data_IF_067297153720
#
_entry.id   IF_067297153720
#
_cell.length_a   1.000
_cell.length_b   1.000
_cell.length_c   1.000
_cell.angle_alpha   90.00
_cell.angle_beta   90.00
_cell.angle_gamma   90.00
#
_symmetry.space_group_name_H-M   'P 1'
#
loop_
_entity.id
_entity.type
_entity.pdbx_description
1 polymer ?
#
# COMPACT_ATOMS: atom_id res chain seq x y z
N UNK A 1 -54.27 8.38 -49.85
CA UNK A 1 -54.92 7.60 -48.35
C UNK A 1 -53.85 8.56 -47.37
N UNK A 2 -54.04 9.05 -46.59
CA UNK A 2 -53.37 9.88 -45.67
C UNK A 2 -53.18 8.96 -44.33
N UNK A 3 -52.24 7.77 -43.79
CA UNK A 3 -52.32 7.74 -42.60
C UNK A 3 -51.74 8.69 -41.57
N UNK A 4 -52.55 8.97 -40.52
CA UNK A 4 -52.30 9.80 -38.89
C UNK A 4 -51.46 8.67 -38.48
N UNK A 5 -50.46 8.61 -37.97
CA UNK A 5 -49.70 7.77 -37.12
C UNK A 5 -49.75 9.13 -36.01
N UNK A 6 -50.90 8.51 -35.06
CA UNK A 6 -51.17 8.70 -33.46
C UNK A 6 -49.59 8.78 -33.06
N UNK A 7 -48.54 9.60 -32.56
CA UNK A 7 -47.61 9.75 -31.69
C UNK A 7 -48.16 10.15 -30.32
N UNK A 8 -48.62 8.66 -30.09
CA UNK A 8 -48.62 8.42 -28.48
C UNK A 8 -47.86 9.01 -27.65
N UNK A 9 -48.17 10.27 -26.80
CA UNK A 9 -47.19 10.96 -25.98
C UNK A 9 -47.18 10.25 -24.76
N UNK A 10 -46.28 9.36 -24.15
CA UNK A 10 -46.79 9.14 -22.91
C UNK A 10 -47.10 9.65 -21.50
N UNK A 11 -48.43 9.39 -21.01
CA UNK A 11 -48.66 10.03 -19.99
C UNK A 11 -47.45 10.48 -18.64
N UNK A 12 -47.41 11.68 -18.11
CA UNK A 12 -46.51 11.87 -16.97
C UNK A 12 -46.17 10.97 -15.98
N UNK A 13 -45.50 10.17 -15.21
CA UNK A 13 -46.07 9.72 -13.98
C UNK A 13 -46.65 10.23 -13.09
N UNK A 14 -47.77 9.60 -12.22
CA UNK A 14 -48.14 10.40 -10.92
C UNK A 14 -46.99 10.93 -10.15
N UNK A 15 -46.64 12.11 -8.92
CA UNK A 15 -45.94 12.55 -8.04
C UNK A 15 -45.51 11.59 -7.18
N UNK A 16 -46.39 10.38 -7.16
CA UNK A 16 -46.37 9.19 -6.31
C UNK A 16 -45.34 7.86 -6.77
N UNK A 17 -45.74 8.11 -8.00
CA UNK A 17 -44.69 7.12 -8.75
C UNK A 17 -43.62 7.38 -9.46
N UNK A 18 -43.50 8.73 -9.03
CA UNK A 18 -41.81 9.26 -8.97
C UNK A 18 -41.07 9.35 -7.51
N UNK A 19 -41.69 9.27 -6.59
CA UNK A 19 -41.32 9.23 -5.38
C UNK A 19 -41.10 8.14 -5.00
N UNK A 20 -41.93 6.90 -5.63
CA UNK A 20 -41.64 5.74 -5.40
C UNK A 20 -40.39 4.89 -6.05
N UNK A 21 -40.18 5.55 -7.59
CA UNK A 21 -39.17 5.09 -8.00
C UNK A 21 -37.81 6.05 -7.43
N UNK A 22 -37.86 6.82 -6.95
CA UNK A 22 -37.05 7.63 -6.22
C UNK A 22 -36.43 7.14 -5.42
N UNK A 23 -37.48 6.20 -4.17
CA UNK A 23 -36.91 5.74 -3.01
C UNK A 23 -36.33 4.21 -3.37
N UNK A 24 -37.12 3.73 -4.35
CA UNK A 24 -36.53 2.28 -4.94
C UNK A 24 -34.87 2.92 -5.89
N UNK A 25 -34.75 3.66 -6.41
CA UNK A 25 -33.37 4.03 -7.20
C UNK A 25 -32.08 4.13 -6.06
N UNK A 26 -32.80 4.76 -4.52
CA UNK A 26 -31.86 5.28 -3.64
C UNK A 26 -31.75 3.96 -2.91
N UNK A 27 -32.48 3.24 -2.61
CA UNK A 27 -32.07 1.31 -2.19
C UNK A 27 -31.57 1.07 -2.65
N UNK A 28 -31.40 0.67 -4.26
CA UNK A 28 -30.62 0.46 -5.31
C UNK A 28 -29.29 0.69 -5.25
N UNK A 29 -29.02 1.95 -5.03
CA UNK A 29 -27.71 2.77 -5.03
C UNK A 29 -27.02 2.30 -3.42
N UNK A 30 -27.83 2.49 -2.79
CA UNK A 30 -27.44 2.35 -1.32
C UNK A 30 -26.85 0.88 -1.18
N UNK A 31 -27.39 -0.02 -1.36
CA UNK A 31 -27.32 -1.92 -1.58
C UNK A 31 -26.05 -1.93 -2.91
N UNK A 32 -26.12 -1.09 -4.31
CA UNK A 32 -24.51 -1.55 -4.88
C UNK A 32 -23.50 -0.62 -4.28
N UNK A 33 -23.39 0.43 -3.84
CA UNK A 33 -21.92 1.40 -2.76
C UNK A 33 -21.55 0.26 -1.58
N UNK A 34 -22.78 -0.52 -1.13
CA UNK A 34 -22.00 -1.60 0.31
C UNK A 34 -21.42 -2.78 -0.85
N UNK A 35 -22.20 -3.05 -1.84
CA UNK A 35 -21.30 -4.43 -2.50
C UNK A 35 -20.01 -3.92 -2.89
N UNK A 36 -19.97 -2.43 -3.52
CA UNK A 36 -18.96 -2.39 -4.28
C UNK A 36 -17.59 -2.05 -3.16
N UNK A 37 -17.79 -0.96 -1.75
CA UNK A 37 -17.16 -1.30 -0.57
C UNK A 37 -17.07 -2.19 0.20
N UNK A 38 -17.24 -3.50 0.04
CA UNK A 38 -17.18 -4.73 0.28
C UNK A 38 -16.11 -5.78 -0.52
N UNK A 39 -16.55 -5.27 -2.10
CA UNK A 39 -15.48 -5.93 -2.86
C UNK A 39 -14.06 -5.64 -2.94
N UNK A 40 -14.06 -3.81 -2.52
CA UNK A 40 -12.63 -3.21 -2.36
C UNK A 40 -12.10 -3.81 -1.11
N UNK A 41 -12.69 -4.18 -0.18
CA UNK A 41 -11.86 -4.99 0.79
C UNK A 41 -11.50 -6.47 0.65
N UNK A 42 -12.26 -7.14 -0.27
CA UNK A 42 -11.77 -8.69 -0.89
C UNK A 42 -10.25 -8.57 -1.65
N UNK A 43 -10.16 -7.15 -2.47
CA UNK A 43 -9.23 -7.57 -3.05
C UNK A 43 -7.89 -6.97 -2.50
N UNK A 44 -6.81 -7.80 -2.24
CA UNK A 44 -6.00 -7.52 -2.02
C UNK A 44 -5.65 -6.03 -2.63
N UNK A 45 -5.62 -6.21 -4.30
CA UNK A 45 -4.71 -5.40 -4.81
C UNK A 45 -5.95 -3.82 -5.13
N UNK A 46 -6.58 -3.96 -4.24
CA UNK A 46 -7.48 -2.97 -4.58
C UNK A 46 -6.89 -1.45 -3.98
N UNK A 47 -6.70 -0.67 -4.93
CA UNK A 47 -6.69 1.08 -4.16
C UNK A 47 -7.11 1.38 -2.87
N UNK A 48 -8.24 0.76 -2.40
CA UNK A 48 -9.05 1.17 -1.71
C UNK A 48 -8.56 0.76 -0.21
N UNK A 49 -7.87 -0.42 -0.33
CA UNK A 49 -7.37 -1.93 0.67
C UNK A 49 -5.86 -1.36 1.73
N UNK A 50 -5.29 -0.17 0.96
CA UNK A 50 -4.36 0.34 1.64
C UNK A 50 -4.17 1.94 1.56
N UNK A 51 -4.33 2.64 2.09
CA UNK A 51 -4.32 4.66 2.78
C UNK A 51 -3.38 4.43 1.32
N UNK A 52 -3.31 5.83 0.34
CA UNK A 52 -2.19 5.85 -0.48
C UNK A 52 -1.11 6.95 0.24
N UNK A 53 -1.63 7.42 1.66
CA UNK A 53 -0.88 7.80 2.46
C UNK A 53 -1.12 7.53 3.89
N UNK A 54 0.26 7.37 4.70
CA UNK A 54 0.39 7.06 5.94
C UNK A 54 1.57 7.89 6.58
N UNK A 55 1.27 8.05 7.84
CA UNK A 55 1.85 8.94 8.69
C UNK A 55 3.22 7.69 9.12
N UNK A 56 4.24 8.51 9.70
CA UNK A 56 5.43 7.71 10.37
C UNK A 56 4.81 7.10 11.72
N UNK A 57 3.83 8.24 12.20
CA UNK A 57 3.64 7.51 13.57
C UNK A 57 2.48 6.35 13.92
N UNK A 58 1.78 6.64 12.32
CA UNK A 58 0.55 5.49 12.36
C UNK A 58 1.44 3.79 12.14
N UNK A 59 2.10 3.81 11.93
CA UNK A 59 2.97 2.61 11.43
C UNK A 59 3.60 1.94 12.34
N UNK A 60 3.45 0.53 13.06
CA UNK A 60 4.47 0.29 14.03
C UNK A 60 5.91 -0.02 13.76
N UNK A 61 6.74 0.00 15.22
CA UNK A 61 7.89 0.37 14.91
C UNK A 61 8.80 1.12 15.06
N UNK A 62 9.96 1.67 14.35
CA UNK A 62 10.40 3.11 14.46
C UNK A 62 10.43 2.86 13.41
N UNK A 63 10.35 3.89 12.84
CA UNK A 63 10.25 4.64 10.87
C UNK A 63 11.45 5.77 10.98
N UNK A 64 12.46 5.93 9.81
CA UNK A 64 13.06 6.83 9.81
C UNK A 64 12.62 7.66 8.49
N UNK A 65 12.05 8.17 8.01
CA UNK A 65 11.62 9.08 6.84
C UNK A 65 12.65 9.57 5.75
N UNK A 66 12.14 10.00 4.49
CA UNK A 66 13.13 10.78 3.91
C UNK A 66 13.66 12.24 4.20
N UNK A 67 12.40 12.85 4.88
CA UNK A 67 12.31 14.00 5.42
C UNK A 67 14.11 14.04 6.45
N UNK A 68 14.33 13.28 7.25
CA UNK A 68 15.23 12.62 8.51
C UNK A 68 16.59 11.92 8.06
N UNK A 69 17.12 11.99 7.10
CA UNK A 69 17.97 11.05 6.33
C UNK A 69 19.40 12.16 5.86
N UNK A 70 20.65 11.65 6.22
CA UNK A 70 21.44 12.26 5.88
C UNK A 70 21.48 12.05 4.31
N UNK A 71 21.58 13.23 3.15
CA UNK A 71 21.37 13.29 1.96
C UNK A 71 22.83 13.66 1.47
N UNK A 72 23.58 12.77 0.38
CA UNK A 72 24.44 13.20 -0.19
C UNK A 72 23.74 13.55 -1.86
N UNK A 73 24.33 14.40 -2.38
CA UNK A 73 24.05 15.23 -4.15
C UNK A 73 22.67 15.57 -4.00
N UNK A 74 22.11 15.66 -5.18
CA UNK A 74 20.75 16.08 -5.77
C UNK A 74 19.15 15.07 -5.77
N UNK A 75 18.72 15.10 -4.52
CA UNK A 75 17.56 14.39 -4.98
C UNK A 75 16.59 15.23 -5.07
N UNK A 76 15.48 14.51 -5.82
CA UNK A 76 13.85 15.33 -6.38
C UNK A 76 12.70 14.80 -5.33
N UNK A 77 12.31 15.53 -4.51
CA UNK A 77 10.85 15.41 -3.91
C UNK A 77 9.83 14.98 -4.81
N UNK A 78 8.66 14.14 -5.03
CA UNK A 78 7.75 13.43 -5.42
C UNK A 78 6.33 13.36 -4.57
N UNK A 79 5.36 13.42 -5.66
CA UNK A 79 4.26 12.90 -4.61
C UNK A 79 3.61 12.19 -5.47
N UNK A 80 4.15 11.57 -7.12
CA UNK A 80 3.55 11.42 -8.33
C UNK A 80 2.93 10.32 -7.85
N UNK A 81 4.19 9.08 -7.20
CA UNK A 81 3.29 7.70 -6.88
C UNK A 81 2.50 7.68 -5.90
N UNK A 82 1.33 6.74 -5.55
CA UNK A 82 0.67 6.76 -4.19
C UNK A 82 1.50 5.70 -3.57
N UNK A 83 0.80 5.46 -2.36
CA UNK A 83 1.46 4.61 -1.26
C UNK A 83 2.65 4.80 -0.65
N UNK A 84 3.05 6.31 0.04
CA UNK A 84 3.89 6.59 0.51
C UNK A 84 3.97 6.82 1.92
N UNK A 85 4.96 7.31 2.74
CA UNK A 85 5.30 7.63 3.93
C UNK A 85 5.30 9.33 3.97
N UNK A 86 4.47 9.29 5.10
CA UNK A 86 5.11 11.50 5.36
C UNK A 86 4.22 12.21 4.58
N UNK A 87 5.22 12.95 3.45
CA UNK A 87 4.79 14.46 2.81
C UNK A 87 4.94 13.78 1.31
N UNK A 88 5.88 12.62 0.99
CA UNK A 88 5.89 12.29 -0.48
C UNK A 88 6.80 10.93 -0.31
N UNK A 89 8.07 11.41 -1.65
CA UNK A 89 9.35 9.98 -1.88
C UNK A 89 10.61 11.06 -2.18
N UNK A 90 11.76 10.75 -2.75
CA UNK A 90 12.66 11.03 -2.64
C UNK A 90 13.04 10.25 -4.54
N UNK A 91 13.83 11.13 -5.23
CA UNK A 91 14.21 10.40 -6.26
C UNK A 91 15.41 10.78 -6.99
N UNK A 92 16.24 10.24 -8.05
CA UNK A 92 17.73 10.65 -8.21
C UNK A 92 17.41 11.25 -9.32
N UNK A 93 15.74 11.07 -10.33
CA UNK A 93 15.97 12.02 -11.66
C UNK A 93 17.08 10.91 -12.39
N UNK A 94 17.48 9.54 -12.29
CA UNK A 94 18.52 8.91 -13.29
C UNK A 94 19.50 9.40 -13.71
N UNK A 95 20.11 10.38 -12.59
CA UNK A 95 21.25 11.14 -13.05
C UNK A 95 22.40 11.25 -11.94
N UNK A 96 23.66 11.29 -12.34
CA UNK A 96 24.91 11.52 -11.23
C UNK A 96 24.83 9.87 -10.76
N UNK A 97 25.21 9.18 -11.60
CA UNK A 97 25.38 7.76 -11.05
C UNK A 97 26.50 7.29 -10.40
N UNK A 98 26.44 6.60 -8.97
CA UNK A 98 27.77 6.76 -8.46
C UNK A 98 27.70 7.80 -7.36
N UNK A 99 26.81 9.02 -7.81
CA UNK A 99 27.38 10.17 -6.60
C UNK A 99 25.92 10.51 -5.37
N UNK A 100 25.16 9.66 -5.49
CA UNK A 100 23.89 9.67 -4.59
C UNK A 100 23.67 9.07 -3.82
N UNK A 101 23.90 9.44 -2.18
CA UNK A 101 23.43 8.01 -1.28
C UNK A 101 22.30 9.20 -0.47
N UNK A 102 21.85 8.15 0.25
CA UNK A 102 21.06 8.47 1.16
C UNK A 102 21.46 7.64 2.44
N UNK A 103 21.59 8.03 3.71
CA UNK A 103 21.67 7.12 5.22
C UNK A 103 20.74 7.15 5.93
N UNK A 104 19.87 6.35 5.97
CA UNK A 104 19.30 6.40 7.05
C UNK A 104 19.79 5.70 8.77
N UNK A 105 19.82 6.41 10.01
CA UNK A 105 20.45 6.39 11.02
C UNK A 105 18.73 6.16 12.07
N UNK A 106 18.73 4.84 12.35
CA UNK A 106 17.52 4.50 13.37
C UNK A 106 18.32 4.66 14.64
N UNK A 107 17.16 5.19 15.78
CA UNK A 107 17.73 4.95 16.96
C UNK A 107 17.20 3.84 17.77
N UNK A 108 17.98 2.66 17.41
CA UNK A 108 17.75 1.50 18.20
C UNK A 108 18.11 0.73 19.39
N UNK A 109 17.68 0.45 20.57
CA UNK A 109 17.74 -0.05 20.95
C UNK A 109 18.29 -1.79 21.05
N UNK A 110 18.69 -2.48 21.81
CA UNK A 110 19.97 -3.40 21.49
C UNK A 110 18.60 -5.09 20.73
N UNK A 111 18.83 -5.60 19.84
CA UNK A 111 17.80 -6.28 19.88
C UNK A 111 17.58 -6.73 18.14
N UNK A 112 16.67 -7.52 17.59
CA UNK A 112 16.96 -8.60 16.56
C UNK A 112 15.37 -7.34 15.65
N UNK A 113 15.61 -6.80 14.55
CA UNK A 113 14.55 -5.95 13.75
C UNK A 113 14.36 -6.99 12.24
N UNK A 114 13.36 -6.70 11.65
CA UNK A 114 12.64 -6.61 10.35
C UNK A 114 13.28 -5.31 9.86
N UNK A 115 13.97 -5.47 8.70
CA UNK A 115 14.11 -3.95 8.17
C UNK A 115 13.30 -3.98 6.99
N UNK A 116 12.28 -2.77 6.58
CA UNK A 116 11.55 -2.67 5.62
C UNK A 116 11.73 -1.72 4.82
N UNK A 117 11.94 -1.44 3.75
CA UNK A 117 12.30 -0.12 2.95
C UNK A 117 10.88 0.34 2.06
N UNK A 118 10.50 1.58 2.19
CA UNK A 118 9.34 1.70 1.55
C UNK A 118 10.00 2.47 -0.18
N UNK A 119 9.70 2.54 -0.99
CA UNK A 119 10.12 3.07 -2.08
C UNK A 119 8.86 2.94 -2.86
N UNK A 120 8.85 3.53 -4.50
CA UNK A 120 8.03 3.73 -5.04
C UNK A 120 8.55 2.77 -6.37
N UNK A 121 7.81 1.68 -6.90
CA UNK A 121 8.15 1.18 -8.08
C UNK A 121 7.36 1.26 -9.06
N UNK A 122 8.09 0.69 -9.97
CA UNK A 122 7.83 0.78 -11.82
C UNK A 122 8.70 0.46 -12.87
N UNK A 123 7.95 0.07 -13.34
CA UNK A 123 8.87 0.35 -15.43
C UNK A 123 9.97 0.89 -15.16
N UNK A 124 10.01 2.24 -15.04
CA UNK A 124 11.37 3.11 -14.98
C UNK A 124 12.30 3.00 -14.03
N UNK A 125 11.99 2.41 -12.57
CA UNK A 125 13.25 2.38 -12.01
C UNK A 125 13.84 1.24 -12.17
N UNK A 126 15.01 1.35 -10.98
CA UNK A 126 16.17 0.60 -11.12
C UNK A 126 15.90 -0.82 -10.84
N UNK A 127 16.78 -1.63 -11.14
CA UNK A 127 16.40 -3.26 -11.35
C UNK A 127 17.72 -3.47 -10.03
N UNK A 128 18.49 -3.19 -9.81
CA UNK A 128 19.70 -3.44 -9.33
C UNK A 128 20.18 -2.25 -8.39
N UNK A 129 19.36 -1.77 -7.28
CA UNK A 129 19.38 -0.75 -6.79
C UNK A 129 20.27 -1.32 -4.95
N UNK A 130 21.65 -0.63 -4.99
CA UNK A 130 22.79 -1.53 -3.78
C UNK A 130 22.06 -0.63 -2.58
N UNK A 131 21.65 -1.73 -1.47
CA UNK A 131 21.23 -0.99 0.13
C UNK A 131 22.31 -1.85 0.72
N UNK A 132 23.16 -0.67 1.18
CA UNK A 132 23.51 -1.72 2.64
C UNK A 132 23.47 -1.11 4.08
N UNK A 133 23.25 -2.53 4.66
CA UNK A 133 22.57 -2.58 5.56
C UNK A 133 24.30 -2.68 7.22
N UNK A 134 24.26 -1.81 8.07
CA UNK A 134 25.43 -2.30 9.20
C UNK A 134 24.61 -2.12 10.06
N UNK A 135 24.49 -3.23 10.46
CA UNK A 135 24.34 -3.79 11.86
C UNK A 135 25.03 -4.87 12.83
N UNK A 136 24.96 -5.22 13.99
CA UNK A 136 25.81 -5.99 14.85
C UNK A 136 26.71 -6.99 13.90
N UNK A 137 26.48 -7.79 13.18
CA UNK A 137 26.94 -8.66 12.27
C UNK A 137 28.42 -8.29 11.42
N UNK A 138 27.83 -6.37 11.09
CA UNK A 138 28.74 -5.92 10.04
C UNK A 138 27.94 -5.40 8.99
N UNK A 139 28.63 -5.70 7.63
CA UNK A 139 27.89 -4.56 6.76
C UNK A 139 27.51 -5.97 5.87
N UNK A 140 25.94 -6.02 5.16
CA UNK A 140 25.42 -6.62 4.58
C UNK A 140 25.02 -6.11 3.31
N UNK A 141 25.13 -6.55 2.07
CA UNK A 141 24.43 -5.88 1.08
C UNK A 141 23.29 -6.49 0.19
N UNK A 142 21.85 -6.00 -0.10
CA UNK A 142 20.78 -6.21 -0.31
C UNK A 142 20.62 -5.25 -1.87
N UNK A 143 20.64 -6.26 -2.90
CA UNK A 143 20.29 -5.33 -4.06
C UNK A 143 18.72 -5.40 -4.27
N UNK A 144 18.14 -4.31 -4.63
CA UNK A 144 16.67 -4.09 -4.63
C UNK A 144 16.07 -3.70 -6.53
N UNK A 145 15.27 -4.85 -6.26
CA UNK A 145 14.45 -4.55 -7.73
C UNK A 145 13.38 -3.83 -7.65
N UNK A 146 13.47 -2.41 -8.20
CA UNK A 146 12.51 -1.45 -7.87
C UNK A 146 11.11 -1.17 -8.96
N UNK A 147 11.33 -2.25 -10.31
CA UNK A 147 10.65 -2.24 -11.20
C UNK A 147 9.43 -2.83 -10.60
N UNK A 148 9.22 -4.04 -9.42
CA UNK A 148 8.30 -4.31 -8.88
C UNK A 148 7.30 -3.55 -7.69
N UNK A 149 6.52 -3.66 -7.81
CA UNK A 149 5.89 -2.65 -6.43
C UNK A 149 6.05 -3.56 -5.73
N UNK A 150 6.42 -2.51 -4.23
CA UNK A 150 6.97 -3.87 -2.72
C UNK A 150 5.42 -4.23 -2.65
N UNK A 151 5.82 -5.51 -2.01
CA UNK A 151 4.63 -6.65 -1.37
C UNK A 151 4.13 -6.29 -0.36
N UNK A 152 4.33 -5.36 0.81
CA UNK A 152 3.88 -5.41 1.83
C UNK A 152 3.14 -3.97 1.71
N UNK A 153 2.14 -4.13 1.73
CA UNK A 153 0.52 -3.07 1.30
C UNK A 153 1.55 -1.79 0.29
N UNK A 154 1.54 -2.15 -0.86
CA UNK A 154 2.42 -1.78 -1.78
C UNK A 154 3.15 -0.60 -1.35
N UNK A 155 3.40 -0.97 -0.26
CA UNK A 155 4.61 0.79 0.19
C UNK A 155 5.97 -0.41 0.77
N UNK A 156 6.32 -1.36 1.54
CA UNK A 156 7.29 -1.46 1.66
C UNK A 156 7.61 -3.04 1.36
N UNK A 157 9.43 -2.74 0.98
CA UNK A 157 10.01 -4.52 0.89
C UNK A 157 10.74 -5.05 2.16
N UNK A 158 10.62 -6.31 2.69
CA UNK A 158 11.51 -6.66 3.67
C UNK A 158 12.75 -6.88 2.97
N UNK A 159 13.83 -5.93 3.46
CA UNK A 159 15.22 -6.65 3.65
C UNK A 159 16.15 -7.46 4.22
N UNK A 160 15.00 -8.14 5.21
CA UNK A 160 15.62 -9.07 5.95
C UNK A 160 15.53 -8.82 7.94
N UNK A 161 15.94 -9.55 8.77
CA UNK A 161 15.93 -9.31 10.08
C UNK A 161 17.39 -9.10 10.15
N UNK A 162 17.92 -8.01 11.56
CA UNK A 162 18.62 -7.86 11.42
C UNK A 162 18.94 -7.62 12.62
N UNK A 163 20.04 -8.12 13.84
CA UNK A 163 21.06 -7.48 15.06
C UNK A 163 21.06 -6.43 14.90
N UNK A 164 20.51 -5.48 15.90
CA UNK A 164 21.42 -4.47 16.18
C UNK A 164 21.88 -4.27 17.57
N UNK A 165 22.68 -3.34 17.72
CA UNK A 165 23.35 -2.67 19.32
C UNK A 165 23.16 -1.14 18.91
N UNK A 166 22.64 -0.98 20.09
CA UNK A 166 22.89 0.97 20.69
C UNK A 166 23.68 1.55 20.47
N UNK A 167 24.68 0.67 21.08
CA UNK A 167 26.26 1.48 20.95
C UNK A 167 26.73 0.97 19.90
N UNK A 168 26.35 0.80 18.96
CA UNK A 168 27.11 0.85 17.47
C UNK A 168 26.30 1.73 16.33
N UNK A 169 27.23 2.38 15.44
CA UNK A 169 26.44 3.14 14.52
C UNK A 169 25.77 2.74 13.39
N UNK A 170 24.20 1.66 14.12
CA UNK A 170 23.50 1.21 13.17
C UNK A 170 22.87 2.34 11.82
N UNK A 171 23.12 1.74 11.00
CA UNK A 171 22.31 3.10 9.58
C UNK A 171 22.20 1.67 8.52
N UNK A 172 21.55 2.08 7.52
CA UNK A 172 20.85 1.63 6.33
C UNK A 172 21.46 2.70 4.95
N UNK A 173 22.09 2.32 3.78
CA UNK A 173 22.85 3.09 3.11
C UNK A 173 22.27 2.43 1.60
N UNK A 174 21.42 3.59 1.44
CA UNK A 174 20.71 3.52 -0.33
C UNK A 174 21.96 4.32 -1.30
N UNK A 175 22.27 4.03 -2.07
CA UNK A 175 22.96 4.45 -3.10
C UNK A 175 22.51 4.37 -4.74
N UNK A 176 22.80 5.53 -5.51
CA UNK A 176 22.41 5.23 -7.11
C UNK A 176 23.55 5.00 -7.32
N UNK A 177 24.91 4.25 -7.22
CA UNK A 177 25.94 3.92 -7.87
C UNK A 177 25.41 2.42 -8.52
N UNK A 178 26.01 2.50 -10.24
CA UNK A 178 26.42 1.52 -10.90
C UNK A 178 24.62 0.95 -11.46
N UNK A 179 23.48 2.08 -10.95
CA UNK A 179 22.08 1.53 -11.17
C UNK A 179 21.46 1.71 -12.57
N UNK A 180 21.03 0.92 -13.45
CA UNK A 180 20.13 1.02 -14.67
C UNK A 180 19.10 1.45 -14.51
N UNK A 181 18.47 2.58 -13.85
CA UNK A 181 17.21 3.39 -13.93
C UNK A 181 17.11 4.16 -12.70
N UNK A 182 16.04 4.80 -12.62
CA UNK A 182 15.65 5.65 -11.20
C UNK A 182 15.68 4.82 -10.44
N UNK A 183 16.63 5.58 -9.18
CA UNK A 183 15.99 5.08 -8.08
C UNK A 183 15.42 5.87 -6.79
N UNK A 184 14.48 5.76 -6.31
CA UNK A 184 13.23 6.06 -5.51
C UNK A 184 13.37 5.81 -3.87
N UNK A 185 13.48 6.53 -3.18
CA UNK A 185 13.18 5.78 -1.32
C UNK A 185 12.72 7.26 -0.65
N UNK A 186 12.02 6.54 -0.08
CA UNK A 186 10.77 7.06 1.17
C UNK A 186 11.81 6.37 2.47
N UNK A 187 10.74 5.63 3.36
CA UNK A 187 11.03 5.68 4.65
C UNK A 187 11.71 4.06 4.88
N UNK A 188 12.33 3.83 5.83
CA UNK A 188 12.63 2.90 6.28
C UNK A 188 11.99 2.44 7.78
N UNK A 189 11.45 1.18 7.65
CA UNK A 189 10.98 1.30 9.29
C UNK A 189 11.91 -0.93 9.77
N UNK A 190 11.66 -0.61 11.25
CA UNK A 190 12.34 -1.40 11.95
C UNK A 190 11.71 -1.85 12.73
N UNK A 191 11.14 -2.72 12.89
CA UNK A 191 10.18 -3.97 13.36
C UNK A 191 11.02 -4.47 14.39
N UNK A 192 10.94 -4.61 15.75
CA UNK A 192 11.33 -5.21 16.63
C UNK A 192 10.92 -6.89 16.45
N UNK A 193 11.85 -8.24 16.59
CA UNK A 193 11.32 -9.49 16.57
C UNK A 193 11.23 -9.92 17.90
N UNK A 194 10.57 -10.04 18.60
CA UNK A 194 10.70 -10.25 20.00
C UNK A 194 10.59 -11.83 20.13
N UNK A 195 11.20 -12.56 21.13
CA UNK A 195 12.06 -14.05 21.34
C UNK A 195 10.26 -15.09 20.91
N UNK A 196 9.35 -13.99 21.83
CA UNK A 196 7.82 -14.51 21.52
C UNK A 196 7.18 -15.77 20.34
N UNK A 197 8.40 -14.40 19.07
CA UNK A 197 7.81 -14.45 17.34
C UNK A 197 8.25 -15.83 17.28
N UNK A 198 9.13 -16.80 18.03
CA UNK A 198 9.51 -18.19 17.78
C UNK A 198 8.34 -18.87 17.61
N UNK A 199 7.35 -18.95 18.82
CA UNK A 199 5.94 -19.20 18.91
C UNK A 199 5.09 -18.69 17.61
N UNK A 200 5.49 -17.44 16.73
CA UNK A 200 5.00 -16.99 15.78
C UNK A 200 4.77 -18.07 14.12
N UNK A 201 5.07 -19.22 14.42
CA UNK A 201 4.54 -20.49 13.48
C UNK A 201 3.00 -20.41 13.47
N UNK A 202 2.59 -20.21 15.02
CA UNK A 202 1.27 -20.01 15.29
C UNK A 202 0.34 -18.93 14.80
N UNK A 203 1.29 -17.82 15.10
CA UNK A 203 0.71 -16.08 14.60
C UNK A 203 0.58 -16.14 13.49
N UNK A 204 1.32 -15.99 12.71
CA UNK A 204 1.14 -16.23 10.76
C UNK A 204 0.34 -17.10 10.45
N UNK A 205 0.02 -18.32 11.16
CA UNK A 205 -1.05 -19.26 11.06
C UNK A 205 -2.31 -18.56 11.48
N UNK A 206 -2.54 -18.39 12.33
CA UNK A 206 -3.52 -17.84 13.14
C UNK A 206 -4.13 -16.36 12.46
N UNK A 207 -2.84 -15.92 12.29
CA UNK A 207 -3.39 -14.38 11.06
C UNK A 207 -3.70 -14.60 9.84
N UNK A 208 -3.14 -15.70 9.58
CA UNK A 208 -3.51 -16.37 7.99
C UNK A 208 -5.21 -17.56 8.30
N UNK A 209 -5.38 -18.26 9.03
CA UNK A 209 -6.84 -18.22 9.25
C UNK A 209 -7.45 -17.67 9.53
N UNK A 210 -7.04 -16.38 10.56
CA UNK A 210 -7.75 -14.99 10.82
C UNK A 210 -8.62 -14.50 9.46
N UNK A 211 -7.72 -13.97 8.69
CA UNK A 211 -7.78 -13.32 7.12
C UNK A 211 -8.68 -14.13 6.70
N UNK A 212 -8.39 -15.18 6.60
CA UNK A 212 -9.08 -16.49 5.57
C UNK A 212 -10.33 -16.28 6.41
N UNK A 213 -10.77 -16.23 7.33
CA UNK A 213 -11.95 -16.53 8.26
C UNK A 213 -12.69 -14.74 7.59
N UNK A 214 -12.13 -13.81 7.85
CA UNK A 214 -12.49 -12.48 7.63
C UNK A 214 -12.97 -12.25 6.03
N UNK A 215 -12.29 -12.90 4.76
CA UNK A 215 -12.25 -13.23 3.84
C UNK A 215 -13.84 -14.05 3.32
N UNK A 216 -14.06 -15.04 3.74
CA UNK A 216 -15.28 -15.52 4.21
C UNK A 216 -16.32 -15.37 4.43
N UNK A 217 -16.17 -14.20 5.34
CA UNK A 217 -17.56 -13.62 6.28
C UNK A 217 -18.12 -12.65 5.02
N UNK A 218 -16.72 -11.57 4.64
CA UNK A 218 -17.25 -10.86 3.56
C UNK A 218 -17.77 -10.94 2.38
N UNK A 219 -16.78 -12.59 2.17
CA UNK A 219 -18.23 -12.95 0.35
C UNK A 219 -19.46 -13.41 0.85
N UNK A 220 -19.62 -13.70 2.00
CA UNK A 220 -20.88 -14.36 2.26
C UNK A 220 -21.63 -13.30 2.74
N UNK A 221 -21.62 -12.25 3.03
CA UNK A 221 -22.05 -10.59 3.02
C UNK A 221 -22.36 -10.18 2.34
N UNK A 222 -21.38 -10.45 0.31
CA UNK A 222 -21.22 -9.89 -0.50
C UNK A 222 -22.25 -10.41 -1.15
N UNK A 223 -22.92 -12.24 -1.24
CA UNK A 223 -23.72 -12.64 -1.81
C UNK A 223 -24.92 -12.12 -1.12
N UNK A 224 -25.32 -12.07 0.03
CA UNK A 224 -26.56 -11.77 0.64
C UNK A 224 -27.19 -10.49 0.10
N UNK A 225 -26.01 -9.19 0.14
CA UNK A 225 -26.54 -7.93 -0.38
C UNK A 225 -26.49 -8.29 -2.27
N UNK A 226 -26.26 -8.99 -2.75
CA UNK A 226 -26.69 -9.46 -4.05
C UNK A 226 -27.78 -9.75 -4.38
N UNK A 227 -27.99 -11.20 -3.59
CA UNK A 227 -29.43 -11.27 -3.50
C UNK A 227 -30.55 -10.48 -3.37
N UNK A 228 -30.15 -9.08 -2.25
CA UNK A 228 -31.24 -7.83 -1.68
C UNK A 228 -31.13 -7.63 -2.90
N UNK A 229 -30.24 -6.90 -3.78
CA UNK A 229 -29.94 -6.31 -4.53
C UNK A 229 -31.08 -6.80 -6.03
N UNK A 230 -30.90 -8.19 -6.58
CA UNK A 230 -31.91 -8.49 -7.46
C UNK A 230 -33.00 -9.16 -7.30
N UNK A 231 -33.50 -8.82 -5.63
CA UNK A 231 -34.69 -8.73 -5.63
C UNK A 231 -35.40 -7.48 -5.49
N UNK A 232 -34.62 -6.54 -5.08
CA UNK A 232 -35.25 -4.77 -5.56
C UNK A 232 -35.01 -5.05 -7.58
N UNK A 233 -34.36 -4.73 -8.13
CA UNK A 233 -34.31 -5.02 -9.40
C UNK A 233 -35.06 -5.43 -10.52
N UNK A 234 -36.50 -6.65 -9.23
CA UNK A 234 -37.36 -7.30 -10.29
C UNK A 234 -38.72 -6.35 -9.29
N UNK A 235 -38.98 -5.36 -8.66
CA UNK A 235 -40.05 -4.76 -8.31
C UNK A 235 -40.16 -3.70 -8.83
#
# INVERSE_FOLDING_TARGET
>A
SNVSTTMEIPLPFTEEVQRELEIHDLAVAKVENEINALKSRLDPQSETAFPKVVTASSLPGIIVDDDDVIIVGKWTNSVYSKHYVGKGYIHDDNKGKGAKTLTYIPELADGEYEVRFAYSGGGGRASNVPVEIFSAAGKELVVVDMRKEPPLNRRFLSLGTYRFSADQQNRVLISNESTNGIVTADALQFLPVTKDAVTTRSASQVAKELAAVEQQELKKKISTLTAELSRLNKQ
#
